data_IF_815738307548
#
_entry.id   IF_815738307548
#
_cell.length_a   1.000
_cell.length_b   1.000
_cell.length_c   1.000
_cell.angle_alpha   90.00
_cell.angle_beta   90.00
_cell.angle_gamma   90.00
#
_symmetry.space_group_name_H-M   'P 1'
#
loop_
_entity.id
_entity.type
_entity.pdbx_description
1 polymer ?
#
# COMPACT_ATOMS: atom_id res chain seq x y z
N UNK A 1 37.22 -2.86 -26.75
CA UNK A 1 36.37 -1.91 -25.60
C UNK A 1 34.85 -3.10 -24.62
N UNK A 2 34.75 -3.85 -25.15
CA UNK A 2 33.08 -4.75 -24.76
C UNK A 2 32.76 -5.47 -23.44
N UNK A 3 34.24 -5.44 -22.60
CA UNK A 3 33.77 -6.13 -21.28
C UNK A 3 33.88 -5.46 -20.04
N UNK A 4 34.29 -4.01 -20.21
CA UNK A 4 33.83 -3.37 -19.16
C UNK A 4 32.15 -2.87 -19.33
N UNK A 5 31.90 -2.51 -20.54
CA UNK A 5 30.31 -2.22 -20.60
C UNK A 5 29.62 -3.64 -20.44
N UNK A 6 29.52 -4.49 -20.56
CA UNK A 6 28.94 -5.84 -20.35
C UNK A 6 29.17 -6.45 -18.63
N UNK A 7 30.47 -5.64 -18.09
CA UNK A 7 30.20 -5.79 -16.65
C UNK A 7 29.68 -4.60 -15.93
N UNK A 8 29.21 -3.62 -16.51
CA UNK A 8 28.82 -2.21 -16.17
C UNK A 8 27.45 -2.53 -16.23
N UNK A 9 26.92 -3.11 -17.68
CA UNK A 9 25.23 -3.20 -17.81
C UNK A 9 24.80 -4.73 -16.88
N UNK A 10 25.96 -5.49 -16.48
CA UNK A 10 24.97 -6.51 -15.78
C UNK A 10 24.58 -6.03 -14.18
N UNK A 11 25.73 -5.25 -13.77
CA UNK A 11 25.97 -4.86 -12.24
C UNK A 11 24.40 -3.91 -12.26
N UNK A 12 24.30 -2.89 -13.54
CA UNK A 12 23.21 -1.57 -13.59
C UNK A 12 21.87 -2.30 -13.42
N UNK A 13 21.67 -3.82 -14.31
CA UNK A 13 20.46 -4.55 -14.42
C UNK A 13 20.01 -5.22 -13.28
N UNK A 14 20.91 -5.81 -11.98
CA UNK A 14 21.37 -6.06 -11.11
C UNK A 14 20.69 -4.97 -9.80
N UNK A 15 21.11 -4.25 -10.33
CA UNK A 15 20.86 -3.45 -8.94
C UNK A 15 19.39 -2.39 -9.66
N UNK A 16 18.72 -2.50 -11.00
CA UNK A 16 17.66 -2.27 -11.34
C UNK A 16 16.75 -3.29 -10.72
N UNK A 17 17.02 -4.56 -10.63
CA UNK A 17 15.83 -5.83 -10.46
C UNK A 17 15.98 -5.85 -8.86
N UNK A 18 17.07 -5.05 -8.64
CA UNK A 18 16.83 -5.21 -6.67
C UNK A 18 15.84 -3.77 -6.74
N UNK A 19 16.10 -2.87 -7.08
CA UNK A 19 15.25 -1.52 -6.90
C UNK A 19 14.45 -1.85 -6.90
N UNK A 20 13.38 -2.98 -8.29
CA UNK A 20 12.28 -2.81 -8.37
C UNK A 20 11.16 -3.54 -7.22
N UNK A 21 12.08 -4.51 -6.56
CA UNK A 21 11.34 -4.40 -5.29
C UNK A 21 11.46 -4.24 -4.09
N UNK A 22 12.74 -2.75 -3.90
CA UNK A 22 13.12 -2.29 -2.77
C UNK A 22 12.11 -1.04 -2.72
N UNK A 23 11.51 -0.24 -3.93
CA UNK A 23 11.13 0.54 -4.06
C UNK A 23 9.58 0.42 -3.21
N UNK A 24 8.73 -0.74 -3.74
CA UNK A 24 7.65 -1.20 -3.17
C UNK A 24 7.66 -1.12 -1.92
N UNK A 25 8.43 -1.62 -0.94
CA UNK A 25 8.89 -2.14 -0.02
C UNK A 25 8.69 -0.74 0.89
N UNK A 26 9.75 0.19 0.76
CA UNK A 26 10.45 1.85 1.06
C UNK A 26 8.82 2.29 1.23
N UNK A 27 8.08 2.24 -0.14
CA UNK A 27 6.83 3.29 -0.21
C UNK A 27 5.77 2.84 1.00
N UNK A 28 5.63 1.21 0.97
CA UNK A 28 5.11 0.80 1.95
C UNK A 28 5.17 1.03 3.95
N UNK A 29 6.70 1.23 3.92
CA UNK A 29 7.17 1.55 5.17
C UNK A 29 6.49 3.14 5.32
N UNK A 30 7.23 3.53 4.41
CA UNK A 30 7.06 5.07 4.20
C UNK A 30 5.23 5.37 5.00
N UNK A 31 4.66 4.86 4.17
CA UNK A 31 3.44 5.01 4.72
C UNK A 31 2.61 4.53 5.62
N UNK A 32 3.25 3.64 6.30
CA UNK A 32 3.01 2.74 7.25
C UNK A 32 3.55 4.16 8.91
N UNK A 33 4.83 4.12 8.56
CA UNK A 33 5.58 4.76 9.29
C UNK A 33 4.85 6.32 9.46
N UNK A 34 4.23 7.04 8.26
CA UNK A 34 3.35 8.41 8.41
C UNK A 34 2.27 8.15 9.01
N UNK A 35 1.07 6.97 8.91
CA UNK A 35 -0.12 6.78 9.62
C UNK A 35 0.60 6.32 11.36
N UNK A 36 1.19 5.91 11.22
CA UNK A 36 1.52 5.68 12.87
C UNK A 36 2.43 6.86 13.69
N UNK A 37 3.01 8.03 12.94
CA UNK A 37 3.31 8.85 13.09
C UNK A 37 1.67 10.33 13.25
N UNK A 38 0.94 10.18 12.56
CA UNK A 38 -0.62 10.93 12.21
C UNK A 38 -1.17 10.36 13.87
N UNK A 39 -1.30 9.17 14.33
CA UNK A 39 -1.80 8.34 15.34
C UNK A 39 -1.30 9.00 16.50
N UNK A 40 0.08 8.80 16.44
CA UNK A 40 0.51 9.67 17.94
C UNK A 40 0.86 11.18 18.28
N UNK A 41 0.57 11.74 16.81
CA UNK A 41 0.23 12.90 16.75
C UNK A 41 -1.30 13.61 17.10
N UNK A 42 -2.44 12.24 17.71
CA UNK A 42 -3.46 12.73 17.70
C UNK A 42 -4.29 13.06 16.81
N UNK A 43 -3.53 13.39 15.34
CA UNK A 43 -3.67 13.85 14.24
C UNK A 43 -4.74 12.66 13.27
N UNK A 44 -4.48 11.47 13.78
CA UNK A 44 -5.46 10.51 12.83
C UNK A 44 -5.96 9.62 14.04
N UNK A 45 -7.13 9.48 14.02
CA UNK A 45 -7.15 8.44 15.06
C UNK A 45 -7.06 6.63 14.81
N UNK A 46 -6.55 5.66 16.05
CA UNK A 46 -5.70 4.80 16.38
C UNK A 46 -6.06 3.66 15.42
N UNK A 47 -7.44 3.81 15.80
CA UNK A 47 -8.58 2.51 14.87
C UNK A 47 -8.07 2.71 13.36
N UNK A 48 -7.58 3.69 12.51
CA UNK A 48 -7.57 4.03 11.22
C UNK A 48 -6.34 3.61 11.06
N UNK A 49 -5.27 3.63 11.68
CA UNK A 49 -4.18 3.63 11.68
C UNK A 49 -4.11 2.23 11.80
N UNK A 50 -4.66 1.31 12.62
CA UNK A 50 -4.76 -0.40 12.82
C UNK A 50 -5.25 -1.15 11.24
N UNK A 51 -6.58 0.06 11.24
CA UNK A 51 -7.16 -0.62 9.39
C UNK A 51 -6.06 -0.62 8.36
N UNK A 52 -4.99 0.17 8.40
CA UNK A 52 -4.18 0.83 7.22
C UNK A 52 -3.41 -0.22 7.36
N UNK A 53 -2.19 -0.91 8.17
CA UNK A 53 -1.74 -1.26 8.60
C UNK A 53 -2.08 -3.18 8.79
N UNK A 54 -3.38 -3.55 8.98
CA UNK A 54 -3.88 -4.67 9.07
C UNK A 54 -3.98 -4.61 7.74
N UNK A 55 -4.59 -3.71 6.95
CA UNK A 55 -4.78 -4.23 5.80
C UNK A 55 -3.72 -4.35 4.46
N UNK A 56 -3.01 -3.92 5.16
CA UNK A 56 -1.85 -4.14 4.24
C UNK A 56 -0.90 -5.80 4.61
N UNK A 57 -1.18 -5.32 5.50
CA UNK A 57 -0.40 -7.44 6.38
C UNK A 57 -1.71 -8.24 5.21
N UNK A 58 -3.11 -8.27 5.33
CA UNK A 58 -3.79 -9.22 4.66
C UNK A 58 -3.17 -8.89 3.36
N UNK A 59 -3.19 -8.31 2.50
CA UNK A 59 -2.38 -8.52 0.80
C UNK A 59 -1.07 -9.25 0.79
N UNK A 60 -0.65 -9.18 1.70
CA UNK A 60 0.92 -10.13 1.81
C UNK A 60 0.03 -11.24 1.69
N UNK A 61 -0.45 -11.40 2.80
CA UNK A 61 -0.58 -12.55 3.66
C UNK A 61 -1.78 -13.42 2.10
N UNK A 62 -2.57 -12.73 1.67
CA UNK A 62 -3.62 -13.50 0.34
C UNK A 62 -3.09 -13.42 -0.86
N UNK A 63 -2.18 -11.99 -1.06
CA UNK A 63 -1.13 -11.88 -2.09
C UNK A 63 -0.59 -13.27 -2.70
N UNK A 64 0.54 -14.23 -1.32
CA UNK A 64 1.28 -14.72 -1.19
C UNK A 64 -0.07 -16.40 -1.39
N UNK A 65 -0.58 -16.40 -1.23
CA UNK A 65 -1.85 -17.47 -0.60
C UNK A 65 -2.46 -17.40 -2.50
N UNK A 66 -2.78 -16.21 -3.37
CA UNK A 66 -3.09 -16.15 -4.82
C UNK A 66 -2.02 -16.43 -5.71
N UNK A 67 -0.14 -15.96 -5.32
CA UNK A 67 0.79 -16.34 -5.59
C UNK A 67 1.06 -17.99 -5.92
N UNK A 68 1.14 -18.64 -4.85
CA UNK A 68 1.11 -20.27 -4.65
C UNK A 68 -0.31 -20.99 -5.12
N UNK A 69 -1.45 -20.36 -5.10
CA UNK A 69 -2.42 -21.09 -5.48
C UNK A 69 -2.33 -21.37 -7.42
N UNK A 70 -2.16 -20.27 -7.45
CA UNK A 70 -1.88 -19.79 -9.17
C UNK A 70 -1.57 -20.00 -9.75
N UNK A 71 0.08 -20.56 -9.28
CA UNK A 71 1.16 -20.55 -10.51
C UNK A 71 1.70 -19.69 -10.78
N UNK A 72 1.14 -18.28 -10.27
CA UNK A 72 1.50 -17.22 -10.80
C UNK A 72 2.68 -16.26 -10.81
N UNK A 73 3.19 -16.02 -11.42
CA UNK A 73 4.58 -15.50 -10.87
C UNK A 73 4.92 -13.97 -10.03
N UNK A 74 3.62 -13.64 -10.07
CA UNK A 74 3.65 -12.27 -9.09
C UNK A 74 2.39 -12.06 -8.84
N UNK A 75 1.48 -11.53 -7.74
CA UNK A 75 0.60 -10.84 -7.15
C UNK A 75 0.16 -10.03 -8.21
N UNK A 76 -0.43 -9.99 -8.73
CA UNK A 76 -1.44 -8.60 -9.78
C UNK A 76 -1.75 -7.88 -8.51
N UNK A 77 -1.17 -6.75 -8.95
CA UNK A 77 -2.08 -5.52 -7.83
C UNK A 77 -3.48 -5.03 -8.52
N UNK A 78 -3.87 -5.01 -7.52
CA UNK A 78 -5.68 -4.84 -7.78
C UNK A 78 -6.07 -3.66 -7.84
N UNK A 79 -6.59 -2.65 -8.82
CA UNK A 79 -7.28 -1.55 -9.29
C UNK A 79 -7.61 -1.01 -7.74
N UNK A 80 -8.47 -2.04 -6.85
CA UNK A 80 -9.28 -1.20 -5.71
C UNK A 80 -7.86 -1.31 -4.78
N UNK A 81 -7.12 -1.99 -4.93
CA UNK A 81 -5.59 -1.88 -3.63
C UNK A 81 -5.21 -0.51 -4.23
N UNK A 82 -4.61 -0.54 -5.60
CA UNK A 82 -3.90 0.92 -6.14
C UNK A 82 -4.82 2.38 -5.56
N UNK A 83 -6.20 2.56 -5.58
CA UNK A 83 -7.14 2.82 -5.62
C UNK A 83 -7.08 4.16 -3.78
N UNK A 84 -6.97 2.93 -3.23
CA UNK A 84 -6.46 2.95 -1.51
C UNK A 84 -5.52 3.73 -1.28
N UNK A 85 -4.30 2.99 -1.79
CA UNK A 85 -2.94 3.83 -1.19
C UNK A 85 -3.10 4.70 -1.73
N UNK A 86 -3.78 5.27 -3.07
CA UNK A 86 -3.59 7.15 -3.45
C UNK A 86 -4.56 7.64 -2.49
N UNK A 87 -5.68 7.38 -1.81
CA UNK A 87 -6.54 8.19 -0.79
C UNK A 87 -5.97 7.79 0.56
N UNK A 88 -4.99 7.07 1.05
CA UNK A 88 -4.48 6.94 1.76
C UNK A 88 -3.30 8.08 1.83
N UNK A 89 -2.53 8.24 0.91
CA UNK A 89 -1.42 9.42 0.58
C UNK A 89 -1.94 10.74 0.25
N UNK A 90 -2.80 11.05 -0.06
CA UNK A 90 -4.02 12.15 -0.26
C UNK A 90 -4.30 12.39 0.93
N UNK A 91 -4.61 11.65 2.16
CA UNK A 91 -5.46 11.93 3.31
C UNK A 91 -4.17 12.38 4.46
N UNK A 92 -2.85 11.25 4.00
CA UNK A 92 -1.90 11.52 5.46
C UNK A 92 -1.79 13.06 4.87
N UNK A 93 -0.93 13.60 3.16
CA UNK A 93 -1.18 14.68 3.09
C UNK A 93 -1.69 16.41 3.47
N UNK A 94 -3.30 15.32 3.50
CA UNK A 94 -4.26 16.69 3.39
C UNK A 94 -4.42 16.55 4.99
N UNK A 95 -4.19 15.93 6.04
CA UNK A 95 -3.85 15.99 7.64
C UNK A 95 -2.87 16.83 7.74
N UNK A 96 -2.19 16.32 7.47
CA UNK A 96 -0.42 17.14 7.76
C UNK A 96 -0.89 18.69 7.50
N UNK A 97 -1.07 19.19 6.06
CA UNK A 97 -1.53 20.48 5.38
C UNK A 97 -2.21 20.91 6.13
N UNK A 98 -3.36 20.34 6.52
CA UNK A 98 -4.48 21.25 7.34
C UNK A 98 -4.05 21.88 8.91
N UNK A 99 -2.96 21.22 9.26
CA UNK A 99 -2.67 21.24 10.42
C UNK A 99 -1.18 22.38 10.62
N UNK A 100 -0.73 22.28 9.29
CA UNK A 100 0.15 23.14 9.11
C UNK A 100 -0.11 24.35 8.64
N UNK A 101 -1.20 24.63 7.82
CA UNK A 101 -1.53 26.43 7.42
C UNK A 101 -3.13 25.94 7.63
N UNK A 102 -3.48 26.16 9.02
CA UNK A 102 -4.82 26.57 9.50
C UNK A 102 -5.82 27.41 9.05
N UNK A 103 -5.61 28.20 8.43
CA UNK A 103 -6.09 29.10 7.63
C UNK A 103 -6.07 28.70 5.86
N UNK A 104 -5.51 27.88 5.13
CA UNK A 104 -5.82 27.28 4.13
C UNK A 104 -7.18 26.54 3.51
N UNK A 105 -8.09 26.51 4.35
CA UNK A 105 -9.57 26.05 3.96
C UNK A 105 -9.84 24.64 4.42
N UNK A 106 -8.42 23.56 4.37
CA UNK A 106 -8.30 22.23 4.40
C UNK A 106 -9.17 21.75 5.34
N UNK A 107 -9.34 22.07 6.35
CA UNK A 107 -10.12 21.70 7.61
C UNK A 107 -11.38 20.96 7.72
N UNK A 108 -12.10 21.12 6.55
CA UNK A 108 -13.09 20.21 6.02
C UNK A 108 -12.86 18.70 5.23
N UNK A 109 -11.82 19.05 4.50
CA UNK A 109 -11.44 17.74 3.88
C UNK A 109 -10.76 16.88 4.56
N UNK A 110 -10.03 17.39 5.55
CA UNK A 110 -9.09 16.59 6.60
C UNK A 110 -10.11 16.31 7.36
N UNK A 111 -11.47 16.31 7.88
CA UNK A 111 -12.03 15.80 8.34
C UNK A 111 -12.74 14.21 8.02
N UNK A 112 -12.91 14.84 6.40
CA UNK A 112 -14.26 13.69 5.82
C UNK A 112 -12.87 12.65 5.57
N UNK A 113 -11.75 12.71 4.72
CA UNK A 113 -11.15 12.14 3.96
C UNK A 113 -9.98 10.82 5.07
N UNK A 114 -9.96 10.46 5.96
CA UNK A 114 -10.33 10.17 7.42
C UNK A 114 -11.34 8.34 6.84
N UNK A 115 -12.41 9.12 6.66
CA UNK A 115 -13.73 8.39 6.72
C UNK A 115 -13.64 7.49 5.26
N UNK A 116 -13.40 8.40 4.04
CA UNK A 116 -13.57 7.85 2.82
C UNK A 116 -12.04 6.95 2.82
N UNK A 117 -11.08 7.08 2.97
CA UNK A 117 -9.74 5.96 4.00
C UNK A 117 -10.22 4.59 4.18
N UNK A 118 -10.82 4.83 5.23
CA UNK A 118 -11.21 3.85 6.09
C UNK A 118 -12.33 2.70 4.84
N UNK A 119 -13.25 3.50 4.59
CA UNK A 119 -13.98 2.52 3.60
C UNK A 119 -13.40 2.29 1.87
N UNK A 120 -12.44 2.86 1.35
CA UNK A 120 -11.55 2.48 0.48
C UNK A 120 -10.37 1.08 1.16
N UNK A 121 -9.96 1.20 1.78
CA UNK A 121 -9.85 0.33 2.58
C UNK A 121 -9.76 -1.26 3.10
N UNK A 122 -11.00 -0.91 3.66
CA UNK A 122 -11.78 -2.32 4.08
C UNK A 122 -12.06 -2.53 2.80
N UNK A 123 -12.57 -1.89 2.22
CA UNK A 123 -12.93 -2.59 0.44
C UNK A 123 -12.26 -3.27 -0.06
N UNK A 124 -10.89 -2.35 -0.10
CA UNK A 124 -9.94 -3.38 -0.54
C UNK A 124 -9.43 -4.19 0.16
N UNK A 125 -9.49 -4.20 1.37
CA UNK A 125 -8.99 -5.52 1.77
C UNK A 125 -9.96 -7.10 1.53
N UNK A 126 -11.18 -6.35 1.88
CA UNK A 126 -12.38 -7.27 1.47
C UNK A 126 -12.54 -8.14 0.14
N UNK A 127 -12.37 -7.47 -1.39
CA UNK A 127 -12.37 -7.64 -2.13
C UNK A 127 -10.77 -8.94 -2.11
N UNK A 128 -9.65 -8.21 -1.89
CA UNK A 128 -8.58 -9.51 -1.99
C UNK A 128 -8.90 -11.01 -1.32
N UNK A 129 -9.49 -10.65 0.14
CA UNK A 129 -9.77 -11.92 0.69
C UNK A 129 -10.52 -12.70 0.15
N UNK A 130 -12.05 -11.73 -0.44
CA UNK A 130 -13.08 -12.79 -1.52
C UNK A 130 -12.25 -13.17 -2.15
N UNK A 131 -11.40 -12.49 -3.40
CA UNK A 131 -10.81 -13.15 -4.28
C UNK A 131 -9.78 -14.50 -4.07
N UNK A 132 -8.56 -14.13 -2.74
CA UNK A 132 -8.18 -15.57 -2.34
C UNK A 132 -8.91 -16.94 -2.02
N UNK A 133 -9.73 -16.65 -0.91
CA UNK A 133 -10.75 -17.66 -0.64
C UNK A 133 -11.45 -18.37 -2.38
N UNK A 134 -12.15 -17.78 -3.49
CA UNK A 134 -12.47 -18.03 -3.98
C UNK A 134 -11.71 -18.87 -4.95
N UNK A 135 -10.59 -18.61 -5.38
CA UNK A 135 -9.27 -19.76 -5.66
C UNK A 135 -9.30 -20.13 -4.71
N UNK A 136 -9.07 -20.48 -3.63
CA UNK A 136 -8.74 -21.78 -2.48
C UNK A 136 -9.60 -22.72 -2.82
N UNK A 137 -10.98 -22.18 -2.64
CA UNK A 137 -12.23 -23.03 -2.97
C UNK A 137 -12.14 -24.12 -4.31
N UNK A 138 -11.58 -23.44 -5.45
CA UNK A 138 -11.75 -23.53 -6.66
C UNK A 138 -10.47 -25.04 -7.17
N UNK A 139 -9.28 -24.62 -5.97
CA UNK A 139 -8.47 -25.84 -5.70
C UNK A 139 -8.60 -27.03 -5.28
N UNK A 140 -9.32 -26.67 -4.14
CA UNK A 140 -10.07 -27.77 -3.12
C UNK A 140 -10.96 -28.85 -3.92
N UNK A 141 -11.19 -28.50 -4.80
CA UNK A 141 -11.97 -29.71 -6.19
C UNK A 141 -11.69 -30.12 -6.71
#
# INVERSE_FOLDING_TARGET
TDVADGWLSRRLEATSRLGAYLDPIADKILLVSVYIALGAAGLAPVWLVWLVVGRDILILIFGGLVVRLARADRPSPSIWGKLSTVVQVMTGVVVIAAKAAPGAGLSALAAVLPAITAATTAWSGAHYGWTALKLAYRYRR
#
